data_IF_739702725896
#
_entry.id   IF_739702725896
#
_cell.length_a   1.000
_cell.length_b   1.000
_cell.length_c   1.000
_cell.angle_alpha   90.00
_cell.angle_beta   90.00
_cell.angle_gamma   90.00
#
_symmetry.space_group_name_H-M   'P 1'
#
loop_
_entity.id
_entity.type
_entity.pdbx_description
1 polymer ?
#
# COMPACT_ATOMS: atom_id res chain seq x y z
N UNK A 1 56.25 -0.59 -24.01
CA UNK A 1 55.55 -1.29 -23.13
C UNK A 1 55.11 -1.26 -21.70
N UNK A 2 53.93 -0.95 -21.86
CA UNK A 2 53.10 0.01 -20.71
C UNK A 2 51.78 -1.19 -20.45
N UNK A 3 51.43 -1.79 -19.99
CA UNK A 3 50.09 -2.51 -19.79
C UNK A 3 48.89 -1.81 -19.50
N UNK A 4 48.14 -2.36 -20.66
CA UNK A 4 46.68 -1.63 -20.74
C UNK A 4 46.02 -2.08 -19.54
N UNK A 5 45.23 -1.15 -18.61
CA UNK A 5 44.10 -1.21 -17.44
C UNK A 5 43.12 -2.35 -18.35
N UNK A 6 43.48 -4.03 -18.30
CA UNK A 6 42.33 -4.34 -18.29
C UNK A 6 40.62 -4.15 -17.43
N UNK A 7 39.99 -3.56 -18.58
CA UNK A 7 38.49 -3.13 -17.19
C UNK A 7 37.95 -4.45 -17.63
N UNK A 8 38.02 -5.04 -16.64
CA UNK A 8 36.90 -6.02 -16.68
C UNK A 8 35.85 -6.37 -17.41
N UNK A 9 35.34 -6.39 -18.21
CA UNK A 9 34.31 -6.62 -19.53
C UNK A 9 33.49 -7.63 -18.63
N UNK A 10 32.54 -7.18 -18.02
CA UNK A 10 31.17 -7.55 -17.16
C UNK A 10 30.23 -8.37 -18.57
N UNK A 11 30.47 -10.20 -18.02
CA UNK A 11 30.21 -10.92 -18.86
C UNK A 11 28.29 -10.58 -19.65
N UNK A 12 29.02 -10.63 -20.55
CA UNK A 12 27.01 -10.30 -21.56
C UNK A 12 25.80 -11.54 -20.47
N UNK A 13 26.19 -12.72 -20.19
CA UNK A 13 25.31 -13.05 -19.12
C UNK A 13 24.99 -12.39 -18.10
N UNK A 14 26.11 -11.70 -17.11
CA UNK A 14 26.19 -10.76 -16.23
C UNK A 14 24.88 -9.74 -16.45
N UNK A 15 25.45 -9.02 -17.69
CA UNK A 15 24.43 -7.70 -18.04
C UNK A 15 23.62 -8.23 -17.75
N UNK A 16 22.70 -9.13 -18.91
CA UNK A 16 21.62 -9.61 -19.02
C UNK A 16 20.45 -9.86 -17.44
N UNK A 17 21.58 -10.76 -16.58
CA UNK A 17 21.02 -10.95 -14.95
C UNK A 17 20.84 -9.86 -14.10
N UNK A 18 21.73 -8.91 -14.27
CA UNK A 18 21.80 -7.25 -13.81
C UNK A 18 20.33 -6.84 -14.11
N UNK A 19 20.54 -7.01 -15.01
CA UNK A 19 19.07 -5.62 -16.35
C UNK A 19 17.51 -6.24 -15.65
N UNK A 20 17.35 -7.99 -15.83
CA UNK A 20 16.21 -8.57 -15.43
C UNK A 20 16.45 -8.03 -13.69
N UNK A 21 17.24 -8.53 -13.28
CA UNK A 21 16.92 -8.01 -11.75
C UNK A 21 16.43 -6.62 -11.30
N UNK A 22 17.21 -5.83 -11.86
CA UNK A 22 16.42 -4.80 -11.55
C UNK A 22 15.35 -4.19 -12.55
N UNK A 23 14.73 -4.15 -13.41
CA UNK A 23 13.21 -4.60 -13.60
C UNK A 23 12.42 -4.90 -13.29
N UNK A 24 12.92 -6.29 -12.24
CA UNK A 24 12.25 -6.94 -11.15
C UNK A 24 11.87 -5.78 -9.76
N UNK A 25 12.99 -5.26 -9.42
CA UNK A 25 13.19 -4.61 -8.46
C UNK A 25 12.57 -3.40 -8.13
N UNK A 26 12.76 -3.21 -9.65
CA UNK A 26 11.87 -1.26 -9.50
C UNK A 26 10.81 -1.16 -10.47
N UNK A 27 9.87 -2.79 -10.40
CA UNK A 27 8.35 -2.92 -10.17
C UNK A 27 8.07 -3.08 -11.85
N UNK A 28 9.15 -2.61 -13.10
CA UNK A 28 8.84 -2.57 -14.95
C UNK A 28 8.33 -4.21 -14.96
N UNK A 29 8.90 -4.97 -14.33
CA UNK A 29 8.12 -6.83 -14.11
C UNK A 29 7.46 -6.97 -13.06
N UNK A 30 5.90 -6.98 -13.19
CA UNK A 30 5.37 -7.13 -11.95
C UNK A 30 5.47 -8.90 -10.74
N UNK A 31 5.67 -8.88 -10.28
CA UNK A 31 5.04 -10.11 -9.14
C UNK A 31 3.90 -11.05 -9.78
N UNK A 32 4.12 -12.15 -10.51
CA UNK A 32 3.34 -12.70 -11.07
C UNK A 32 3.09 -12.27 -12.58
N UNK A 33 3.82 -11.31 -12.90
CA UNK A 33 4.11 -11.29 -14.44
C UNK A 33 4.35 -12.09 -15.33
N UNK A 34 4.15 -12.78 -16.01
CA UNK A 34 4.92 -13.88 -17.14
C UNK A 34 5.71 -12.89 -17.93
N UNK A 35 7.22 -13.39 -17.69
CA UNK A 35 8.55 -13.24 -18.52
C UNK A 35 8.63 -13.18 -19.89
N UNK A 36 7.81 -12.53 -20.80
CA UNK A 36 8.08 -12.79 -22.46
C UNK A 36 9.20 -12.73 -22.84
N UNK A 37 9.99 -14.47 -22.68
CA UNK A 37 11.40 -14.37 -23.12
C UNK A 37 11.54 -13.37 -24.35
N UNK A 38 11.01 -14.08 -25.24
CA UNK A 38 11.05 -13.11 -26.97
C UNK A 38 10.94 -11.66 -26.61
N UNK A 39 9.96 -10.57 -25.84
CA UNK A 39 9.81 -9.50 -25.80
C UNK A 39 10.89 -9.32 -24.97
N UNK A 40 11.14 -9.62 -23.58
CA UNK A 40 12.72 -9.32 -22.80
C UNK A 40 13.58 -9.47 -23.73
N UNK A 41 13.96 -10.10 -24.42
CA UNK A 41 15.21 -10.70 -25.31
C UNK A 41 14.86 -9.48 -26.71
N UNK A 42 14.16 -9.07 -27.22
CA UNK A 42 14.24 -8.21 -27.90
C UNK A 42 14.55 -6.09 -27.36
N UNK A 43 14.08 -6.41 -25.78
CA UNK A 43 14.17 -4.93 -25.22
C UNK A 43 16.09 -4.83 -24.61
N UNK A 44 16.16 -6.21 -24.52
CA UNK A 44 17.64 -6.18 -24.50
C UNK A 44 18.56 -6.17 -25.32
N UNK A 45 18.13 -6.36 -26.27
CA UNK A 45 19.22 -6.82 -27.73
C UNK A 45 20.13 -7.92 -27.62
N UNK A 46 19.19 -8.88 -27.00
CA UNK A 46 20.41 -10.36 -26.95
C UNK A 46 19.87 -11.07 -27.18
N UNK A 47 20.63 -12.58 -27.95
CA UNK A 47 20.34 -13.67 -28.07
C UNK A 47 19.06 -14.56 -26.85
N UNK A 48 18.98 -15.62 -27.23
CA UNK A 48 17.80 -16.61 -26.39
C UNK A 48 18.49 -17.21 -25.33
N UNK A 49 20.35 -17.68 -25.69
CA UNK A 49 21.17 -18.31 -24.70
C UNK A 49 21.21 -17.53 -23.53
N UNK A 50 21.64 -16.56 -23.49
CA UNK A 50 22.53 -15.57 -22.35
C UNK A 50 20.93 -15.29 -21.63
N UNK A 51 20.04 -14.95 -21.84
CA UNK A 51 18.49 -14.88 -21.65
C UNK A 51 17.93 -15.88 -20.75
N UNK A 52 18.22 -17.21 -21.29
CA UNK A 52 17.94 -18.18 -21.00
C UNK A 52 18.36 -18.88 -19.34
N UNK A 53 20.58 -17.94 -19.21
CA UNK A 53 20.65 -18.20 -18.21
C UNK A 53 20.79 -17.45 -16.95
N UNK A 54 20.41 -16.22 -17.83
CA UNK A 54 19.89 -15.08 -16.43
C UNK A 54 18.74 -16.07 -16.07
N UNK A 55 17.26 -16.43 -16.89
CA UNK A 55 16.65 -16.76 -16.56
C UNK A 55 16.35 -18.21 -14.88
N UNK A 56 17.48 -18.95 -15.51
CA UNK A 56 17.84 -19.73 -15.07
C UNK A 56 18.34 -19.60 -13.35
N UNK A 57 19.31 -18.77 -13.66
CA UNK A 57 20.29 -18.23 -12.04
C UNK A 57 18.79 -17.32 -11.24
N UNK A 58 18.20 -16.15 -11.94
CA UNK A 58 16.92 -15.89 -11.04
C UNK A 58 16.15 -16.61 -10.24
N UNK A 59 15.64 -18.01 -11.23
CA UNK A 59 14.98 -18.77 -10.59
C UNK A 59 15.63 -19.98 -9.27
N UNK A 60 16.64 -19.86 -9.62
CA UNK A 60 17.67 -20.47 -8.34
C UNK A 60 17.62 -19.44 -7.13
N UNK A 61 17.59 -18.00 -7.40
CA UNK A 61 17.60 -17.03 -6.70
C UNK A 61 16.36 -16.80 -6.30
N UNK A 62 15.14 -17.31 -6.60
CA UNK A 62 13.80 -17.15 -6.48
C UNK A 62 13.18 -15.60 -6.69
N UNK A 63 13.77 -15.20 -7.84
CA UNK A 63 13.35 -13.82 -8.70
C UNK A 63 11.92 -14.42 -9.22
N UNK A 64 12.64 -15.81 -10.18
CA UNK A 64 11.26 -16.28 -11.28
C UNK A 64 10.70 -17.19 -10.25
N UNK A 65 9.74 -17.76 -10.84
CA UNK A 65 9.04 -19.58 -10.86
C UNK A 65 8.90 -19.82 -12.32
N UNK A 66 9.57 -20.77 -12.45
CA UNK A 66 9.48 -21.59 -13.78
C UNK A 66 8.11 -22.96 -14.07
N UNK A 67 7.50 -22.49 -14.71
CA UNK A 67 6.27 -24.33 -14.89
C UNK A 67 7.59 -24.87 -15.47
N UNK A 68 6.23 -26.27 -15.12
CA UNK A 68 6.77 -27.69 -15.70
C UNK A 68 7.11 -26.93 -17.40
N UNK A 69 6.45 -26.18 -18.24
CA UNK A 69 6.59 -26.22 -19.93
C UNK A 69 7.42 -25.18 -19.86
N UNK A 70 8.34 -24.70 -18.88
CA UNK A 70 9.39 -23.71 -19.24
C UNK A 70 9.28 -22.21 -19.75
N UNK A 71 7.55 -21.62 -18.89
CA UNK A 71 7.72 -20.67 -18.72
C UNK A 71 7.56 -19.93 -17.52
N UNK A 72 8.59 -18.76 -17.27
CA UNK A 72 9.11 -18.05 -16.25
C UNK A 72 8.20 -16.60 -16.16
N UNK A 73 7.91 -16.80 -14.75
CA UNK A 73 6.86 -15.80 -13.84
C UNK A 73 8.04 -15.29 -13.21
N UNK A 74 7.74 -13.94 -12.82
CA UNK A 74 8.08 -13.32 -11.62
C UNK A 74 7.77 -13.61 -10.40
N UNK A 75 8.37 -14.19 -9.11
CA UNK A 75 8.02 -14.62 -8.45
C UNK A 75 7.15 -13.65 -7.45
N UNK A 76 6.21 -14.32 -7.11
CA UNK A 76 5.08 -13.48 -6.47
C UNK A 76 4.32 -14.25 -4.79
N UNK A 77 4.53 -13.53 -3.73
CA UNK A 77 4.62 -14.66 -2.31
C UNK A 77 2.91 -14.40 -1.86
N UNK A 78 2.01 -15.03 -1.70
CA UNK A 78 0.89 -15.63 -0.79
C UNK A 78 0.94 -14.61 -0.06
N UNK A 79 0.15 -14.07 0.77
CA UNK A 79 0.12 -13.11 1.96
C UNK A 79 0.59 -14.13 3.17
N UNK A 80 0.34 -15.45 3.62
CA UNK A 80 0.68 -16.29 4.41
C UNK A 80 2.32 -16.19 4.42
N UNK A 81 3.08 -16.20 2.83
CA UNK A 81 4.08 -16.43 2.89
C UNK A 81 4.93 -15.00 2.99
N UNK A 82 4.27 -13.76 2.78
CA UNK A 82 4.73 -12.43 3.06
C UNK A 82 5.06 -12.03 4.53
N UNK A 83 3.78 -12.86 5.24
CA UNK A 83 3.93 -12.53 6.62
C UNK A 83 5.02 -14.03 7.35
N UNK A 84 5.20 -14.55 6.51
CA UNK A 84 6.38 -15.55 6.96
C UNK A 84 7.57 -15.11 7.04
N UNK A 85 7.92 -14.27 5.68
CA UNK A 85 9.13 -13.74 5.24
C UNK A 85 9.50 -12.44 6.35
N UNK A 86 8.83 -12.15 6.81
CA UNK A 86 8.64 -10.62 8.00
C UNK A 86 9.60 -11.49 9.16
N UNK A 87 9.26 -12.88 9.47
CA UNK A 87 9.09 -13.24 10.65
C UNK A 87 10.51 -13.71 10.20
N UNK A 88 11.29 -14.45 9.58
CA UNK A 88 12.60 -14.57 8.45
C UNK A 88 13.10 -13.56 9.02
N UNK A 89 12.92 -12.61 8.89
CA UNK A 89 13.40 -11.60 8.47
C UNK A 89 13.58 -11.03 10.20
N UNK A 90 12.76 -10.93 10.52
CA UNK A 90 13.26 -10.09 12.03
C UNK A 90 14.12 -11.28 12.76
N UNK A 91 14.26 -12.54 12.33
CA UNK A 91 15.30 -13.16 13.04
C UNK A 91 16.47 -13.33 12.86
N UNK A 92 16.87 -13.04 11.14
CA UNK A 92 17.93 -13.06 10.50
C UNK A 92 18.88 -11.46 11.10
N UNK A 93 17.87 -10.57 11.11
CA UNK A 93 18.33 -8.99 11.14
C UNK A 93 18.36 -9.14 12.57
N UNK A 94 18.14 -9.85 13.32
CA UNK A 94 18.29 -9.70 15.05
C UNK A 94 19.79 -10.54 15.01
N UNK A 95 19.77 -11.81 14.62
CA UNK A 95 21.27 -12.07 14.67
C UNK A 95 22.04 -10.95 14.07
N UNK A 96 21.52 -10.41 12.91
CA UNK A 96 22.72 -9.59 12.77
C UNK A 96 23.12 -8.01 13.47
N UNK A 97 22.10 -7.54 14.26
CA UNK A 97 22.29 -6.47 14.84
C UNK A 97 22.69 -7.38 16.37
N UNK A 98 23.00 -8.38 16.94
CA UNK A 98 23.65 -9.18 17.67
C UNK A 98 25.14 -9.13 17.42
N UNK A 99 25.61 -9.69 16.72
CA UNK A 99 26.82 -9.85 15.51
C UNK A 99 27.39 -8.20 15.41
N UNK A 100 26.61 -7.34 14.95
CA UNK A 100 27.19 -6.01 14.87
C UNK A 100 27.64 -5.63 16.28
N UNK A 101 26.94 -5.84 17.72
CA UNK A 101 27.00 -5.35 18.66
C UNK A 101 28.49 -5.33 19.29
N UNK A 102 29.22 -6.85 18.70
CA UNK A 102 29.88 -7.38 18.72
C UNK A 102 31.41 -6.96 18.17
N UNK A 103 31.06 -6.99 16.86
CA UNK A 103 32.18 -6.48 15.70
C UNK A 103 32.65 -5.09 15.13
N UNK A 104 31.36 -4.26 15.13
CA UNK A 104 31.07 -2.96 14.30
C UNK A 104 31.58 -2.13 15.64
N UNK A 105 32.41 -1.29 14.52
CA UNK A 105 33.21 -0.06 15.07
C UNK A 105 32.15 1.03 15.13
N UNK A 106 32.46 2.17 16.07
CA UNK A 106 31.41 3.30 16.45
C UNK A 106 31.25 4.38 15.08
N UNK A 107 32.50 4.28 14.05
CA UNK A 107 32.13 4.60 12.62
C UNK A 107 31.11 3.96 11.83
N UNK A 108 30.63 2.93 11.95
CA UNK A 108 29.54 2.21 10.91
C UNK A 108 27.98 2.75 12.13
N UNK A 109 28.45 2.88 13.50
CA UNK A 109 27.14 3.01 14.28
C UNK A 109 26.69 4.61 14.08
N UNK A 110 28.17 5.98 13.68
CA UNK A 110 27.82 7.43 13.74
C UNK A 110 27.32 7.08 12.67
N UNK A 111 27.71 6.80 11.50
CA UNK A 111 27.22 6.59 9.67
C UNK A 111 25.58 6.16 9.62
N UNK A 112 24.97 4.94 10.15
CA UNK A 112 23.69 4.64 10.78
C UNK A 112 22.87 5.85 11.68
N UNK A 113 23.33 6.46 12.03
CA UNK A 113 22.37 7.20 13.42
C UNK A 113 22.87 8.21 12.32
N UNK A 114 23.57 9.17 11.59
CA UNK A 114 23.31 10.52 10.93
C UNK A 114 21.94 9.69 9.81
N UNK A 115 22.28 9.13 9.20
CA UNK A 115 21.66 8.60 7.69
C UNK A 115 20.00 8.76 8.46
N UNK A 116 19.60 8.30 9.30
CA UNK A 116 18.47 7.74 9.83
C UNK A 116 18.08 8.80 10.46
N UNK A 117 18.23 9.76 11.38
CA UNK A 117 18.15 11.40 11.61
C UNK A 117 17.93 11.90 10.63
N UNK A 118 19.16 12.35 9.78
CA UNK A 118 18.67 13.26 8.68
C UNK A 118 18.22 13.43 8.15
N UNK A 119 17.36 11.87 7.62
CA UNK A 119 16.58 11.60 6.83
C UNK A 119 15.07 11.86 7.19
N UNK A 120 14.84 11.80 8.79
CA UNK A 120 13.45 12.26 9.70
C UNK A 120 13.54 13.84 9.55
N UNK A 121 14.96 14.74 9.86
CA UNK A 121 14.54 16.07 9.58
C UNK A 121 14.23 16.53 8.66
N UNK A 122 14.65 15.93 7.56
CA UNK A 122 13.78 16.37 6.43
C UNK A 122 12.45 15.80 6.06
N UNK A 123 11.79 15.53 6.63
CA UNK A 123 10.45 14.66 6.51
C UNK A 123 9.08 16.20 6.45
N UNK A 124 9.09 16.23 5.25
CA UNK A 124 7.71 17.32 4.74
C UNK A 124 6.16 16.28 5.60
N UNK A 125 5.51 17.41 5.79
CA UNK A 125 3.95 15.85 5.99
C UNK A 125 3.60 15.64 5.09
N UNK A 126 3.90 15.39 3.62
CA UNK A 126 3.13 14.54 2.34
C UNK A 126 4.16 13.32 1.83
N UNK A 127 5.75 13.71 1.86
CA UNK A 127 7.00 12.25 1.20
C UNK A 127 7.68 12.35 2.45
N UNK A 128 7.59 10.65 2.82
CA UNK A 128 8.46 10.08 3.25
C UNK A 128 9.52 9.61 2.57
N UNK A 129 9.59 9.62 1.16
CA UNK A 129 10.76 8.68 -0.02
C UNK A 129 12.13 9.35 1.11
N UNK A 130 12.57 10.07 1.33
CA UNK A 130 13.81 10.11 1.92
C UNK A 130 14.18 9.19 3.30
N UNK A 131 13.34 8.81 4.05
CA UNK A 131 13.10 8.01 5.28
C UNK A 131 13.11 6.66 4.74
N UNK A 132 12.23 6.66 3.46
CA UNK A 132 12.20 5.39 3.35
C UNK A 132 13.27 4.56 2.56
N UNK A 133 14.13 5.75 2.07
CA UNK A 133 15.00 5.10 0.93
C UNK A 133 16.91 4.77 2.13
N UNK A 134 16.29 5.91 3.19
CA UNK A 134 17.17 5.77 4.39
C UNK A 134 16.98 4.10 5.31
N UNK A 135 15.92 4.24 5.45
CA UNK A 135 15.29 2.67 6.12
C UNK A 135 16.20 2.03 5.29
N UNK A 136 16.00 1.65 3.94
CA UNK A 136 16.27 0.60 3.38
C UNK A 136 17.82 0.30 3.73
N UNK A 137 18.36 1.27 3.23
CA UNK A 137 20.04 1.98 3.33
C UNK A 137 20.47 1.30 4.64
N UNK A 138 19.65 1.54 6.32
CA UNK A 138 20.22 1.48 7.31
C UNK A 138 19.76 -0.15 7.31
N UNK A 139 19.02 -0.88 7.07
CA UNK A 139 18.95 -2.24 7.37
C UNK A 139 19.99 -3.38 6.14
N UNK A 140 20.46 -2.76 5.21
CA UNK A 140 21.39 -3.37 3.98
C UNK A 140 22.52 -3.04 4.33
N UNK A 141 23.03 -1.97 5.36
CA UNK A 141 24.20 -1.56 5.83
C UNK A 141 24.52 -2.05 6.79
N UNK A 142 23.91 -2.22 7.94
CA UNK A 142 23.86 -2.70 8.75
C UNK A 142 24.64 -4.53 8.61
N UNK A 143 24.17 -5.42 7.96
CA UNK A 143 24.13 -6.59 7.48
C UNK A 143 25.39 -6.69 6.64
N UNK A 144 25.74 -5.59 5.48
CA UNK A 144 27.23 -5.75 5.14
C UNK A 144 28.16 -5.28 6.40
N UNK A 145 27.68 -4.79 6.97
CA UNK A 145 28.53 -4.22 8.10
C UNK A 145 29.72 -5.19 9.27
N UNK A 146 28.04 -6.37 9.28
CA UNK A 146 29.00 -7.69 9.77
C UNK A 146 29.57 -8.38 8.97
N UNK A 147 29.93 -8.43 7.72
CA UNK A 147 30.48 -9.45 6.93
C UNK A 147 30.75 -11.17 7.11
N UNK A 148 29.75 -11.03 7.01
CA UNK A 148 28.95 -12.95 7.23
C UNK A 148 28.46 -13.50 6.06
N UNK A 149 28.98 -13.76 5.39
CA UNK A 149 28.88 -14.61 3.44
C UNK A 149 27.64 -15.35 3.47
N UNK A 150 27.82 -16.52 4.74
CA UNK A 150 26.55 -16.98 4.72
C UNK A 150 25.15 -16.58 5.24
N UNK A 151 25.02 -15.71 6.20
CA UNK A 151 24.25 -14.88 6.49
C UNK A 151 23.43 -13.78 5.56
N UNK A 152 24.26 -13.65 4.58
CA UNK A 152 23.88 -12.37 3.76
C UNK A 152 22.95 -12.86 2.45
N UNK A 153 23.90 -14.62 1.94
CA UNK A 153 23.31 -15.12 1.18
C UNK A 153 21.76 -15.68 1.68
N UNK A 154 21.54 -16.15 2.32
CA UNK A 154 20.40 -16.52 3.42
C UNK A 154 19.24 -15.38 3.26
N UNK A 155 19.66 -14.08 3.46
CA UNK A 155 18.76 -12.68 3.45
C UNK A 155 18.78 -12.50 2.09
N UNK A 156 19.76 -13.13 0.97
CA UNK A 156 19.48 -12.61 -0.38
C UNK A 156 18.84 -13.52 -1.18
N UNK A 157 19.15 -14.85 -0.88
CA UNK A 157 18.53 -16.11 -1.41
C UNK A 157 16.82 -15.86 -1.43
N UNK A 158 15.77 -15.50 -0.68
CA UNK A 158 14.75 -15.07 -1.42
C UNK A 158 14.24 -13.75 -1.12
N UNK A 159 15.23 -12.86 -1.10
CA UNK A 159 15.41 -11.55 -1.19
C UNK A 159 14.06 -10.94 -0.26
N UNK A 160 14.22 -11.27 0.89
CA UNK A 160 13.78 -10.79 2.02
C UNK A 160 13.65 -9.69 2.07
N UNK A 161 14.45 -8.60 2.27
CA UNK A 161 14.67 -7.20 2.32
C UNK A 161 14.42 -6.93 0.99
N UNK A 162 14.46 -6.82 -0.43
CA UNK A 162 14.27 -6.54 -1.35
C UNK A 162 12.72 -6.25 -1.58
N UNK A 163 12.29 -7.69 -1.16
CA UNK A 163 10.60 -7.81 -1.20
C UNK A 163 10.12 -7.26 -0.49
N UNK A 164 10.32 -7.17 0.76
CA UNK A 164 9.53 -6.37 2.11
C UNK A 164 10.03 -5.01 2.20
N UNK A 165 10.89 -4.21 1.80
CA UNK A 165 11.46 -2.41 1.76
C UNK A 165 10.95 -2.28 0.15
N UNK A 166 11.13 -2.76 -0.78
CA UNK A 166 10.42 -1.99 -2.10
C UNK A 166 8.91 -1.37 -1.61
N UNK A 167 7.73 -2.45 -1.17
CA UNK A 167 6.61 -1.72 -0.93
C UNK A 167 6.70 -0.65 0.37
N UNK A 168 8.06 -0.35 0.65
CA UNK A 168 7.64 1.22 1.02
C UNK A 168 7.64 0.74 2.91
N UNK A 169 7.50 1.93 3.57
CA UNK A 169 7.44 1.93 4.97
C UNK A 169 6.08 1.28 5.97
N UNK A 170 5.92 0.59 6.46
CA UNK A 170 4.80 -0.37 6.30
C UNK A 170 4.03 0.45 8.07
N UNK A 171 4.97 1.46 8.49
CA UNK A 171 4.70 2.22 9.71
C UNK A 171 5.40 3.55 9.71
N UNK A 172 5.12 4.50 10.19
CA UNK A 172 5.13 5.86 10.27
C UNK A 172 6.61 6.26 10.86
N UNK A 173 7.46 6.99 10.49
CA UNK A 173 8.85 7.32 10.85
C UNK A 173 8.97 7.83 12.35
N UNK A 174 7.60 8.25 12.50
CA UNK A 174 7.31 8.69 14.28
C UNK A 174 7.22 7.37 14.59
N UNK A 175 6.82 6.12 14.64
CA UNK A 175 7.27 5.14 15.22
C UNK A 175 8.39 4.23 15.26
N UNK A 176 8.95 4.40 14.21
CA UNK A 176 10.04 3.86 13.51
C UNK A 176 11.53 4.15 13.80
N UNK A 177 11.55 5.17 13.94
CA UNK A 177 12.79 6.16 14.47
C UNK A 177 13.33 6.00 15.60
N UNK A 178 12.90 6.23 16.50
CA UNK A 178 12.82 5.84 18.32
C UNK A 178 13.21 4.34 18.57
N UNK A 179 12.91 3.27 17.53
CA UNK A 179 12.96 1.81 17.63
C UNK A 179 14.56 2.04 17.15
N UNK A 180 14.81 2.38 16.12
CA UNK A 180 16.81 2.50 15.06
C UNK A 180 17.43 2.85 15.71
N UNK A 181 16.85 4.11 16.88
CA UNK A 181 17.82 4.69 17.66
C UNK A 181 18.31 3.31 18.93
N UNK A 182 17.14 3.13 19.60
CA UNK A 182 17.27 2.17 20.50
C UNK A 182 18.53 0.63 20.28
N UNK A 183 18.19 0.19 18.85
CA UNK A 183 19.16 -0.57 18.34
C UNK A 183 20.48 -0.12 18.02
N UNK A 184 20.95 0.98 17.38
CA UNK A 184 22.29 1.58 17.84
C UNK A 184 22.61 1.80 18.76
N UNK A 185 22.06 1.84 20.07
CA UNK A 185 22.23 2.47 20.86
C UNK A 185 22.62 1.60 21.79
N UNK A 186 22.38 -0.03 21.57
CA UNK A 186 22.27 -1.52 21.86
C UNK A 186 23.76 -1.66 21.19
N UNK A 187 23.86 -1.56 19.93
CA UNK A 187 24.98 -2.01 18.99
C UNK A 187 26.59 -1.04 19.91
N UNK A 188 26.04 0.01 20.27
CA UNK A 188 27.12 0.89 20.39
C UNK A 188 27.80 1.08 21.89
N UNK A 189 26.88 0.35 22.85
CA UNK A 189 27.18 -0.19 24.35
C UNK A 189 27.53 -1.33 24.29
N UNK A 190 27.61 -2.17 23.43
CA UNK A 190 28.03 -3.39 22.62
C UNK A 190 27.25 -4.80 23.73
N UNK A 191 26.22 -4.63 23.93
CA UNK A 191 24.95 -5.02 24.13
C UNK A 191 24.13 -5.97 23.00
N UNK A 192 24.54 -6.75 23.32
CA UNK A 192 24.54 -8.43 22.04
C UNK A 192 22.53 -8.64 22.36
N UNK A 193 22.44 -9.10 23.16
CA UNK A 193 21.14 -9.46 23.47
C UNK A 193 19.94 -8.46 23.68
N UNK A 194 20.62 -7.30 23.86
CA UNK A 194 19.58 -5.99 23.75
C UNK A 194 18.88 -5.57 22.15
N UNK A 195 20.89 -5.71 21.60
CA UNK A 195 20.64 -5.62 20.23
C UNK A 195 19.73 -6.42 19.16
N UNK A 196 19.65 -7.95 19.28
CA UNK A 196 18.80 -8.49 18.88
C UNK A 196 17.63 -8.52 19.47
N UNK A 197 17.29 -8.43 20.72
CA UNK A 197 15.84 -8.16 20.88
C UNK A 197 15.05 -6.51 20.14
N UNK A 198 15.61 -5.82 20.17
CA UNK A 198 15.82 -4.18 19.90
C UNK A 198 15.41 -4.14 18.21
N UNK A 199 16.20 -5.25 17.54
CA UNK A 199 15.73 -5.25 15.93
C UNK A 199 14.62 -6.37 15.61
N UNK A 200 14.32 -7.60 16.27
CA UNK A 200 13.47 -8.06 16.56
C UNK A 200 11.83 -7.57 17.04
N UNK A 201 12.29 -6.93 17.89
CA UNK A 201 11.06 -6.34 17.74
C UNK A 201 10.66 -5.23 17.33
N UNK A 202 11.33 -4.45 16.15
CA UNK A 202 10.83 -3.22 15.33
C UNK A 202 10.66 -3.80 14.28
N UNK A 203 11.08 -4.92 13.83
CA UNK A 203 10.48 -6.24 12.78
C UNK A 203 9.36 -6.65 12.90
N UNK A 204 9.07 -7.37 13.91
CA UNK A 204 8.08 -7.59 14.61
C UNK A 204 6.87 -6.79 14.67
N UNK A 205 6.85 -5.70 15.02
CA UNK A 205 5.80 -4.81 15.20
C UNK A 205 5.62 -4.46 14.08
N UNK A 206 6.35 -4.14 13.22
CA UNK A 206 5.77 -4.06 11.21
C UNK A 206 5.00 -5.10 10.42
N UNK A 207 5.41 -6.30 11.13
CA UNK A 207 4.69 -7.48 10.55
C UNK A 207 2.96 -7.53 11.55
N UNK A 208 3.46 -7.09 12.86
CA UNK A 208 1.90 -6.86 13.25
C UNK A 208 1.20 -6.00 12.81
N UNK A 209 1.44 -5.14 12.31
CA UNK A 209 0.65 -4.27 11.40
C UNK A 209 0.55 -4.30 10.00
N UNK A 210 1.27 -5.09 9.16
CA UNK A 210 1.11 -6.18 8.19
C UNK A 210 -0.11 -7.03 8.40
N UNK A 211 -0.03 -7.93 9.47
CA UNK A 211 -1.28 -9.08 9.57
C UNK A 211 -2.56 -8.74 9.95
N UNK A 212 -2.12 -6.99 10.43
CA UNK A 212 -3.92 -6.18 11.06
C UNK A 212 -4.23 -5.63 9.61
N UNK A 213 -3.53 -5.15 8.76
CA UNK A 213 -3.57 -5.34 7.72
C UNK A 213 -4.47 -5.81 6.54
N UNK A 214 -3.67 -7.25 6.87
CA UNK A 214 -4.21 -8.58 5.76
C UNK A 214 -5.55 -8.79 6.93
N UNK A 215 -5.72 -9.15 7.56
CA UNK A 215 -6.92 -9.92 8.70
C UNK A 215 -7.88 -8.84 9.17
N UNK A 216 -8.20 -7.33 8.59
CA UNK A 216 -9.24 -6.55 8.61
C UNK A 216 -9.23 -6.61 6.70
N UNK A 217 -10.96 -7.20 6.63
CA UNK A 217 -10.65 -7.75 5.16
C UNK A 217 -10.53 -6.45 4.55
N UNK A 218 -9.25 -5.99 3.89
CA UNK A 218 -8.83 -5.54 3.05
C UNK A 218 -9.62 -5.53 1.75
N UNK A 219 -11.06 -5.03 1.54
CA UNK A 219 -12.06 -5.05 0.71
C UNK A 219 -11.63 -3.89 -0.40
N UNK A 220 -10.05 -3.99 -0.42
CA UNK A 220 -9.01 -3.03 -1.16
C UNK A 220 -8.30 -4.70 -2.31
N UNK A 221 -8.67 -5.81 -1.86
CA UNK A 221 -7.91 -6.87 -2.06
C UNK A 221 -8.85 -7.36 -3.61
N UNK A 222 -9.66 -6.71 -3.96
CA UNK A 222 -10.67 -6.69 -5.47
C UNK A 222 -10.07 -6.05 -6.18
N UNK A 223 -9.26 -4.82 -5.65
CA UNK A 223 -9.12 -4.08 -6.74
C UNK A 223 -7.43 -3.80 -7.43
N UNK A 224 -7.24 -3.99 -8.36
CA UNK A 224 -5.58 -3.73 -9.06
C UNK A 224 -5.06 -2.90 -8.15
N UNK A 225 -3.61 -3.24 -7.63
CA UNK A 225 -2.90 -1.67 -6.71
C UNK A 225 -2.30 -0.39 -7.90
N UNK A 226 -2.36 -0.70 -8.84
CA UNK A 226 -2.78 0.98 -9.88
C UNK A 226 -3.74 1.41 -9.40
N UNK A 227 -5.16 0.94 -9.82
CA UNK A 227 -6.53 1.34 -9.26
C UNK A 227 -6.36 2.02 -7.97
N UNK A 228 -6.11 0.96 -6.98
CA UNK A 228 -5.80 1.65 -5.51
C UNK A 228 -5.24 2.93 -5.39
N UNK A 229 -3.82 3.07 -5.75
CA UNK A 229 -2.28 3.71 -6.09
C UNK A 229 -3.84 5.14 -6.00
N UNK A 230 -4.27 5.17 -7.42
CA UNK A 230 -4.56 6.30 -8.15
C UNK A 230 -5.90 6.62 -7.35
N UNK A 231 -6.93 6.00 -6.28
CA UNK A 231 -8.03 6.80 -5.94
C UNK A 231 -7.21 6.63 -4.39
N UNK A 232 -6.45 6.42 -3.75
CA UNK A 232 -5.88 7.10 -2.52
C UNK A 232 -5.24 7.97 -2.96
N UNK A 233 -4.75 8.51 -4.38
CA UNK A 233 -3.97 9.73 -4.33
C UNK A 233 -5.08 11.08 -4.61
N UNK A 234 -6.13 10.46 -5.33
CA UNK A 234 -7.30 11.61 -5.78
C UNK A 234 -8.01 11.55 -4.18
N UNK A 235 -8.15 10.45 -3.43
CA UNK A 235 -8.54 10.64 -2.25
C UNK A 235 -7.66 11.74 -1.31
N UNK A 236 -6.48 12.17 -1.27
CA UNK A 236 -5.81 12.50 -0.88
C UNK A 236 -5.99 14.46 -1.41
N UNK A 237 -5.82 14.41 -2.65
CA UNK A 237 -5.73 15.45 -3.23
C UNK A 237 -7.49 15.95 -2.73
N UNK A 238 -8.21 15.07 -2.70
CA UNK A 238 -9.98 15.74 -2.67
C UNK A 238 -9.99 16.15 -1.13
N UNK A 239 -9.26 15.60 -0.01
CA UNK A 239 -9.50 16.33 1.26
C UNK A 239 -8.71 17.39 1.45
N UNK A 240 -7.38 17.59 0.87
CA UNK A 240 -6.92 19.02 0.97
C UNK A 240 -7.39 20.08 0.33
N UNK A 241 -8.06 19.77 -0.63
CA UNK A 241 -8.76 21.16 -1.48
C UNK A 241 -10.51 21.03 -0.98
N UNK A 242 -11.14 20.16 -0.38
CA UNK A 242 -12.17 20.75 0.47
C UNK A 242 -11.62 20.79 1.58
N UNK A 243 -11.14 20.63 2.72
CA UNK A 243 -10.59 20.55 4.00
C UNK A 243 -11.51 19.79 5.38
N UNK A 244 -12.62 18.57 4.12
CA UNK A 244 -12.98 17.82 4.71
C UNK A 244 -12.42 16.25 4.99
N UNK A 245 -13.32 15.62 5.28
CA UNK A 245 -12.97 13.85 5.51
C UNK A 245 -13.55 13.19 4.60
N UNK A 246 -12.16 12.96 3.57
CA UNK A 246 -12.82 11.70 2.66
C UNK A 246 -12.67 10.39 2.87
N UNK A 247 -13.55 9.53 2.51
CA UNK A 247 -13.95 8.38 3.02
C UNK A 247 -13.94 7.36 1.80
N UNK A 248 -13.79 6.20 1.59
CA UNK A 248 -13.60 5.01 0.69
C UNK A 248 -14.29 3.94 1.47
N UNK A 249 -15.35 3.48 0.52
CA UNK A 249 -16.32 2.28 1.22
C UNK A 249 -16.14 1.91 -0.18
N UNK A 250 -16.71 0.16 0.22
CA UNK A 250 -17.17 -0.83 -0.17
C UNK A 250 -18.37 -1.72 0.13
N UNK A 251 -19.14 -2.30 -0.18
CA UNK A 251 -20.31 -3.08 0.05
C UNK A 251 -20.00 -4.17 0.21
N UNK A 252 -19.76 -4.79 2.01
CA UNK A 252 -19.95 -5.68 2.52
C UNK A 252 -21.11 -6.50 3.13
N UNK A 253 -21.83 -7.37 2.66
CA UNK A 253 -22.65 -7.84 3.06
C UNK A 253 -23.80 -7.26 3.60
N UNK A 254 -24.09 -6.43 3.09
CA UNK A 254 -25.36 -5.62 3.30
C UNK A 254 -25.20 -3.99 3.48
N UNK A 255 -23.94 -3.29 4.16
CA UNK A 255 -23.60 -3.11 5.02
C UNK A 255 -22.20 -2.21 3.99
N UNK A 256 -22.22 -0.65 3.91
CA UNK A 256 -21.27 0.18 3.22
C UNK A 256 -20.17 0.32 4.19
N UNK A 257 -18.82 -0.52 4.27
CA UNK A 257 -17.57 -0.81 5.12
C UNK A 257 -16.61 0.58 4.12
N UNK A 258 -15.93 1.18 5.38
CA UNK A 258 -15.00 1.74 5.12
C UNK A 258 -13.69 1.29 5.04
N UNK A 259 -12.93 1.62 3.84
CA UNK A 259 -11.60 1.00 3.52
C UNK A 259 -10.32 1.94 3.76
N UNK A 260 -11.13 3.07 3.24
CA UNK A 260 -9.66 4.57 3.38
C UNK A 260 -10.20 5.42 4.07
N UNK A 261 -9.29 6.31 4.75
CA UNK A 261 -10.14 7.72 5.35
C UNK A 261 -8.86 8.14 5.00
N UNK A 262 -8.81 9.55 4.63
CA UNK A 262 -7.94 10.86 4.60
C UNK A 262 -8.74 11.72 5.68
N UNK A 263 -8.56 11.90 6.77
CA UNK A 263 -8.71 12.95 7.63
C UNK A 263 -8.31 14.55 6.99
N UNK A 264 -9.73 15.16 7.11
CA UNK A 264 -9.50 16.98 6.62
C UNK A 264 -8.66 17.61 7.44
N UNK A 265 -8.58 18.70 7.16
CA UNK A 265 -7.34 19.53 8.39
C UNK A 265 -8.50 20.32 9.21
N UNK A 266 -9.57 20.62 8.75
CA UNK A 266 -10.40 20.93 10.06
C UNK A 266 -10.35 20.64 11.36
N UNK A 267 -10.32 21.32 12.57
CA UNK A 267 -10.60 21.63 13.31
C UNK A 267 -12.02 20.89 14.30
N UNK A 268 -13.23 21.07 14.04
CA UNK A 268 -13.86 19.96 13.74
C UNK A 268 -14.23 19.28 12.61
N UNK A 269 -14.35 17.98 12.65
CA UNK A 269 -14.11 17.03 11.33
C UNK A 269 -14.85 15.81 11.39
N UNK A 270 -15.36 15.11 10.64
CA UNK A 270 -16.26 13.83 10.63
C UNK A 270 -15.21 12.88 11.24
N UNK A 271 -15.20 12.10 12.15
CA UNK A 271 -14.51 11.12 12.62
C UNK A 271 -15.10 9.84 12.09
N UNK A 272 -14.24 9.32 11.27
CA UNK A 272 -14.83 7.66 10.86
C UNK A 272 -13.47 6.78 10.51
N UNK A 273 -13.53 5.94 11.73
CA UNK A 273 -12.62 5.25 11.25
C UNK A 273 -12.69 3.74 10.15
N UNK A 274 -11.26 3.65 9.66
CA UNK A 274 -11.25 2.54 9.13
C UNK A 274 -11.88 1.17 9.53
N UNK A 275 -12.39 0.40 8.65
CA UNK A 275 -13.47 -0.30 8.98
C UNK A 275 -14.85 -0.30 9.25
N UNK A 276 -15.12 0.78 9.84
CA UNK A 276 -16.81 1.12 10.27
C UNK A 276 -17.46 0.48 9.18
N UNK A 277 -18.61 -0.02 9.73
CA UNK A 277 -19.59 -0.39 9.07
C UNK A 277 -21.20 0.66 9.08
N UNK A 278 -21.35 1.21 8.13
CA UNK A 278 -22.34 1.53 7.93
C UNK A 278 -23.54 1.39 7.26
N UNK A 279 -25.19 1.77 7.24
CA UNK A 279 -26.15 1.80 6.43
C UNK A 279 -26.02 1.73 4.99
N UNK A 280 -26.14 1.29 4.15
CA UNK A 280 -26.31 1.45 2.87
C UNK A 280 -27.67 2.45 2.60
N UNK A 281 -28.37 2.99 3.01
CA UNK A 281 -29.76 3.35 3.12
C UNK A 281 -29.61 4.69 3.18
N UNK A 282 -28.60 5.13 4.66
CA UNK A 282 -28.67 6.39 4.95
C UNK A 282 -27.58 6.98 5.23
N UNK A 283 -26.32 6.52 3.83
CA UNK A 283 -24.84 6.83 3.97
C UNK A 283 -24.52 7.38 2.49
N UNK A 284 -24.41 8.65 2.09
CA UNK A 284 -23.79 9.24 0.86
C UNK A 284 -23.20 7.78 0.24
N UNK A 285 -22.23 7.31 0.79
CA UNK A 285 -21.51 6.18 0.42
C UNK A 285 -21.80 5.36 0.08
N UNK A 286 -22.96 4.69 1.17
CA UNK A 286 -23.85 3.87 0.93
C UNK A 286 -25.10 3.54 -0.14
N UNK A 287 -25.59 4.74 -0.27
CA UNK A 287 -26.61 5.06 -1.29
C UNK A 287 -26.20 4.79 -2.66
N UNK A 288 -24.85 5.74 -2.92
CA UNK A 288 -23.71 5.40 -3.98
C UNK A 288 -23.63 3.99 -4.46
N UNK A 289 -23.19 3.37 -3.34
CA UNK A 289 -23.15 1.61 -3.64
C UNK A 289 -24.27 1.18 -4.70
N UNK A 290 -25.40 1.38 -3.77
CA UNK A 290 -26.73 0.70 -3.75
C UNK A 290 -27.21 1.40 -5.52
N UNK A 291 -26.74 2.40 -5.86
CA UNK A 291 -27.29 3.20 -7.13
C UNK A 291 -26.78 2.20 -7.90
N UNK A 292 -25.57 1.68 -7.65
CA UNK A 292 -24.20 1.39 -8.85
C UNK A 292 -24.46 -0.27 -8.90
N UNK A 293 -25.26 -0.98 -8.41
CA UNK A 293 -25.64 -2.48 -8.88
C UNK A 293 -26.73 -2.68 -9.47
N UNK A 294 -26.58 -3.86 -9.87
CA UNK A 294 -27.81 -4.02 -11.40
C UNK A 294 -29.45 -4.38 -10.97
N UNK A 295 -30.02 -3.99 -11.42
CA UNK A 295 -31.69 -4.53 -11.22
C UNK A 295 -31.84 -5.50 -10.27
N UNK A 296 -31.11 -6.95 -10.79
CA UNK A 296 -31.35 -7.99 -9.78
C UNK A 296 -30.07 -8.14 -8.91
N UNK A 297 -29.37 -7.34 -8.63
CA UNK A 297 -28.71 -7.52 -6.93
C UNK A 297 -29.28 -6.37 -6.32
N UNK A 298 -29.77 -5.14 -6.72
CA UNK A 298 -30.18 -4.27 -5.92
C UNK A 298 -31.53 -4.81 -5.45
N UNK A 299 -32.42 -5.49 -6.32
CA UNK A 299 -33.86 -6.15 -5.84
C UNK A 299 -33.36 -7.02 -4.55
N UNK A 300 -32.04 -8.28 -4.92
CA UNK A 300 -31.59 -9.08 -3.68
C UNK A 300 -31.36 -8.41 -2.77
N UNK A 301 -30.61 -7.58 -2.77
CA UNK A 301 -30.34 -6.57 -1.47
C UNK A 301 -31.12 -6.07 -0.64
N UNK A 302 -32.28 -4.94 -1.05
CA UNK A 302 -33.22 -4.66 -1.12
C UNK A 302 -34.28 -5.83 -0.15
N UNK A 303 -34.65 -6.81 -0.88
CA UNK A 303 -35.35 -7.63 -0.51
C UNK A 303 -34.82 -8.33 0.85
N UNK A 304 -34.04 -8.32 1.32
CA UNK A 304 -32.83 -8.69 2.44
C UNK A 304 -32.49 -7.64 3.71
N UNK A 305 -33.17 -6.26 3.15
CA UNK A 305 -32.72 -4.74 3.59
C UNK A 305 -33.99 -4.74 4.52
N UNK A 306 -34.15 -4.16 5.84
CA UNK A 306 -35.16 -3.52 6.00
C UNK A 306 -34.69 -1.89 6.63
N UNK A 307 -34.72 -1.25 5.87
CA UNK A 307 -34.32 0.36 6.43
C UNK A 307 -34.64 1.00 7.97
N UNK A 308 -33.95 1.09 9.00
CA UNK A 308 -34.19 1.87 10.03
C UNK A 308 -33.58 2.35 10.16
N UNK A 309 -34.72 3.75 10.97
CA UNK A 309 -34.71 4.87 11.08
C UNK A 309 -33.43 5.09 12.17
N UNK A 310 -32.56 6.43 11.95
CA UNK A 310 -31.81 6.50 12.74
C UNK A 310 -31.76 8.23 12.83
N UNK A 311 -32.58 8.98 12.03
CA UNK A 311 -32.75 10.23 12.28
C UNK A 311 -34.32 10.74 11.70
N UNK A 312 -34.62 12.14 11.63
CA UNK A 312 -36.03 12.34 11.41
C UNK A 312 -36.15 12.36 9.79
N UNK A 313 -34.81 12.60 9.18
CA UNK A 313 -34.69 12.45 7.68
C UNK A 313 -34.08 11.42 7.24
N UNK A 314 -33.89 10.70 8.23
CA UNK A 314 -33.63 8.84 7.48
C UNK A 314 -34.98 8.34 6.39
N UNK A 315 -34.72 8.20 5.36
CA UNK A 315 -35.55 7.42 4.34
C UNK A 315 -35.46 6.18 4.56
N UNK A 316 -36.96 5.24 4.91
CA UNK A 316 -37.16 4.29 5.89
C UNK A 316 -37.88 3.53 4.38
N UNK A 317 -39.01 4.53 4.33
CA UNK A 317 -40.04 4.14 2.86
C UNK A 317 -39.13 3.06 1.43
N UNK A 318 -39.38 2.10 1.32
CA UNK A 318 -38.82 1.16 -0.22
C UNK A 318 -39.06 1.82 -1.12
N UNK A 319 -40.04 2.51 -1.39
CA UNK A 319 -40.49 3.05 -2.86
C UNK A 319 -39.78 4.50 -2.87
N UNK A 320 -39.91 5.00 -1.80
CA UNK A 320 -39.19 6.36 -1.81
C UNK A 320 -37.71 5.95 -1.38
N UNK A 321 -36.64 5.17 -1.66
CA UNK A 321 -35.37 4.62 -1.56
C UNK A 321 -35.21 4.51 -2.94
N UNK A 322 -36.41 3.87 -3.22
CA UNK A 322 -35.93 3.05 -4.93
C UNK A 322 -35.72 4.37 -5.84
N UNK A 323 -36.92 5.22 -5.77
CA UNK A 323 -37.13 6.40 -6.51
C UNK A 323 -35.88 7.54 -6.33
N UNK A 324 -34.95 7.69 -5.03
CA UNK A 324 -33.89 8.16 -4.81
C UNK A 324 -32.62 7.34 -5.28
N UNK A 325 -32.67 6.10 -5.19
CA UNK A 325 -31.63 5.26 -5.98
C UNK A 325 -31.40 5.28 -7.59
N UNK A 326 -32.63 5.44 -8.13
CA UNK A 326 -33.09 6.10 -9.61
C UNK A 326 -32.54 7.27 -10.14
N UNK A 327 -32.97 8.40 -9.14
CA UNK A 327 -32.33 9.90 -9.63
C UNK A 327 -30.08 9.74 -9.14
N UNK A 328 -30.11 9.11 -8.28
CA UNK A 328 -28.99 8.78 -7.54
C UNK A 328 -27.76 7.88 -8.96
N UNK A 329 -28.22 7.52 -9.73
CA UNK A 329 -28.12 6.92 -11.08
C UNK A 329 -28.21 7.39 -12.10
N UNK A 330 -29.23 8.60 -12.02
CA UNK A 330 -29.01 9.67 -13.38
C UNK A 330 -28.41 10.91 -13.11
N UNK A 331 -27.82 10.84 -11.98
CA UNK A 331 -26.98 12.35 -11.65
C UNK A 331 -25.43 11.50 -11.66
N UNK A 332 -25.27 9.91 -11.17
CA UNK A 332 -23.91 9.79 -10.77
C UNK A 332 -23.40 10.10 -9.79
N UNK A 333 -24.21 10.70 -8.97
CA UNK A 333 -23.72 11.27 -7.49
C UNK A 333 -24.81 11.00 -6.49
N UNK A 334 -24.03 10.78 -5.28
CA UNK A 334 -25.26 10.74 -3.43
C UNK A 334 -25.10 11.96 -2.59
N UNK A 335 -26.12 12.06 -2.17
CA UNK A 335 -25.97 13.32 -1.32
C UNK A 335 -26.81 12.87 -0.06
N UNK A 336 -26.32 13.53 1.06
CA UNK A 336 -27.37 13.16 2.29
C UNK A 336 -26.62 14.32 3.02
N UNK A 337 -27.88 15.24 3.86
CA UNK A 337 -27.80 15.83 5.03
C UNK A 337 -28.17 15.38 6.25
N UNK A 338 -27.78 14.73 7.39
CA UNK A 338 -28.01 13.86 8.32
C UNK A 338 -29.62 12.93 8.34
N UNK A 339 -29.09 12.21 7.44
CA UNK A 339 -29.92 10.89 7.43
C UNK A 339 -29.35 9.79 8.17
N UNK A 340 -28.34 9.56 7.96
CA UNK A 340 -27.55 8.20 9.25
C UNK A 340 -27.51 9.32 10.86
N UNK A 341 -26.91 10.48 10.91
CA UNK A 341 -26.58 10.90 12.12
C UNK A 341 -26.54 12.61 11.98
N UNK A 342 -27.65 12.91 12.42
CA UNK A 342 -27.46 14.46 12.35
C UNK A 342 -26.96 15.21 12.56
N UNK A 343 -26.57 16.22 12.26
CA UNK A 343 -25.27 17.15 12.34
C UNK A 343 -23.98 16.76 11.01
N UNK A 344 -24.48 15.84 10.66
CA UNK A 344 -23.14 15.49 9.31
C UNK A 344 -23.76 15.29 7.83
N UNK A 345 -22.94 15.82 6.68
CA UNK A 345 -23.48 15.65 5.69
C UNK A 345 -22.61 15.36 5.11
N UNK A 346 -23.11 14.79 3.47
CA UNK A 346 -21.91 14.05 2.86
C UNK A 346 -22.49 13.81 1.44
N UNK A 347 -21.47 13.86 0.63
CA UNK A 347 -21.15 13.44 -1.43
C UNK A 347 -20.78 12.28 -1.39
N UNK A 348 -21.15 11.37 -2.41
CA UNK A 348 -20.72 10.24 -2.57
C UNK A 348 -20.90 10.02 -4.36
N UNK A 349 -20.14 8.87 -4.85
CA UNK A 349 -19.85 8.22 -6.03
C UNK A 349 -19.25 7.04 -6.10
N UNK A 350 -19.47 6.34 -7.22
CA UNK A 350 -19.40 5.17 -7.54
C UNK A 350 -18.20 4.87 -8.23
N UNK A 351 -16.93 4.54 -8.21
CA UNK A 351 -15.91 4.18 -9.13
C UNK A 351 -16.19 2.50 -9.19
N UNK A 352 -16.15 2.75 -10.29
CA UNK A 352 -16.15 0.88 -10.90
C UNK A 352 -15.04 0.71 -11.90
N UNK A 353 -14.41 -0.45 -11.50
CA UNK A 353 -12.84 -0.73 -12.45
C UNK A 353 -13.90 -1.67 -13.19
N UNK A 354 -12.89 -2.59 -14.40
CA UNK A 354 -12.72 -2.47 -15.56
C UNK A 354 -13.72 -4.40 -15.26
N UNK A 355 -13.14 -4.77 -13.86
CA UNK A 355 -13.32 -5.98 -13.55
C UNK A 355 -14.78 -6.14 -13.21
N UNK A 356 -15.33 -5.12 -13.18
CA UNK A 356 -16.86 -4.80 -12.79
C UNK A 356 -16.93 -4.68 -11.09
N UNK A 357 -16.08 -4.86 -10.35
CA UNK A 357 -15.73 -4.35 -8.64
C UNK A 357 -15.92 -2.66 -8.42
N UNK A 358 -16.62 -2.47 -7.35
CA UNK A 358 -17.03 -1.32 -7.42
C UNK A 358 -16.57 -0.58 -5.45
N UNK A 359 -15.96 0.95 -5.63
CA UNK A 359 -15.50 2.11 -4.70
C UNK A 359 -16.48 3.72 -5.09
N UNK A 360 -17.30 3.14 -3.53
CA UNK A 360 -17.86 4.57 -3.49
C UNK A 360 -16.30 5.09 -3.05
N UNK A 361 -16.05 6.67 -3.66
CA UNK A 361 -15.64 7.94 -2.82
C UNK A 361 -16.45 8.75 -2.01
N UNK A 362 -16.19 8.93 -1.13
CA UNK A 362 -17.17 10.67 -0.17
C UNK A 362 -16.61 11.43 0.73
N UNK A 363 -17.21 12.39 0.39
CA UNK A 363 -16.37 13.74 1.37
C UNK A 363 -17.49 13.95 2.21
N UNK A 364 -17.28 13.64 3.40
CA UNK A 364 -17.97 14.03 4.76
C UNK A 364 -17.57 15.04 5.58
N UNK A 365 -18.42 15.79 6.27
CA UNK A 365 -18.33 17.15 6.67
C UNK A 365 -19.28 17.20 7.85
N UNK A 366 -19.14 18.16 8.98
CA UNK A 366 -19.74 18.37 9.88
C UNK A 366 -21.08 19.37 9.49
N UNK A 367 -22.68 19.25 9.21
CA UNK A 367 -23.38 20.29 8.26
C UNK A 367 -23.34 21.74 8.85
N UNK A 368 -22.89 22.07 10.23
CA UNK A 368 -22.84 23.59 10.23
C UNK A 368 -21.98 24.49 9.46
N UNK A 369 -21.03 23.82 8.42
CA UNK A 369 -20.21 24.63 7.65
C UNK A 369 -21.03 24.34 6.20
N UNK A 370 -21.97 24.02 5.94
CA UNK A 370 -22.61 23.89 4.67
C UNK A 370 -23.23 25.71 4.46
N UNK A 371 -23.05 26.21 5.59
CA UNK A 371 -22.71 27.81 5.62
C UNK A 371 -22.27 28.41 4.78
N UNK A 372 -21.08 28.11 4.44
CA UNK A 372 -19.84 28.54 3.72
C UNK A 372 -19.61 27.73 2.31
N UNK A 373 -20.36 26.39 2.20
CA UNK A 373 -19.98 25.67 1.23
C UNK A 373 -21.31 25.06 1.06
N UNK A 374 -21.94 24.24 -0.45
CA UNK A 374 -23.01 23.83 -0.86
C UNK A 374 -22.55 21.83 -0.68
N UNK A 375 -23.81 21.11 -0.55
CA UNK A 375 -23.34 19.94 -1.24
C UNK A 375 -22.81 19.70 -3.25
N UNK A 376 -23.31 20.92 -3.78
CA UNK A 376 -23.69 20.80 -4.91
C UNK A 376 -21.91 21.34 -5.53
N UNK A 377 -21.31 22.55 -4.52
CA UNK A 377 -19.70 22.62 -4.91
C UNK A 377 -18.62 21.33 -4.54
N UNK A 378 -19.24 20.33 -2.97
CA UNK A 378 -18.24 19.38 -3.23
C UNK A 378 -18.09 18.64 -4.24
N UNK A 379 -20.24 18.23 -4.53
CA UNK A 379 -19.99 17.13 -5.90
C UNK A 379 -19.10 17.59 -7.21
N UNK A 380 -19.00 18.55 -7.71
CA UNK A 380 -18.30 19.53 -8.80
C UNK A 380 -17.05 18.92 -8.11
N UNK A 381 -16.56 18.69 -7.43
CA UNK A 381 -15.02 18.15 -6.92
C UNK A 381 -15.04 17.08 -6.71
N UNK A 382 -15.47 16.20 -6.40
CA UNK A 382 -15.94 14.68 -6.32
C UNK A 382 -15.81 14.42 -8.27
N UNK A 383 -16.95 15.01 -8.83
CA UNK A 383 -16.73 14.73 -10.14
C UNK A 383 -15.62 15.08 -10.96
N UNK A 384 -15.06 15.85 -10.66
CA UNK A 384 -13.72 16.55 -11.29
C UNK A 384 -12.28 15.64 -10.86
N UNK A 385 -12.40 14.85 -9.65
CA UNK A 385 -11.42 14.12 -9.14
C UNK A 385 -12.04 12.43 -9.78
N UNK A 386 -13.04 12.16 -9.99
CA UNK A 386 -13.74 10.67 -10.32
C UNK A 386 -13.43 10.44 -12.37
N UNK A 387 -13.22 11.85 -12.73
CA UNK A 387 -13.04 12.05 -13.77
C UNK A 387 -11.43 11.98 -14.31
N UNK A 388 -10.80 12.21 -13.41
CA UNK A 388 -9.23 12.27 -13.58
C UNK A 388 -8.95 10.50 -13.66
N UNK A 389 -9.63 9.83 -12.54
CA UNK A 389 -9.47 8.64 -12.25
C UNK A 389 -10.02 7.60 -13.55
N UNK A 390 -11.30 7.83 -13.73
CA UNK A 390 -11.64 7.36 -15.29
C UNK A 390 -11.08 7.34 -16.55
N UNK A 391 -10.28 8.51 -16.45
CA UNK A 391 -9.32 8.39 -17.79
C UNK A 391 -7.83 8.07 -17.65
N UNK A 392 -7.51 7.85 -16.46
CA UNK A 392 -6.32 7.20 -16.39
C UNK A 392 -6.30 4.93 -16.21
N UNK A 393 -7.41 4.93 -16.25
CA UNK A 393 -7.61 3.34 -15.97
C UNK A 393 -8.84 2.83 -17.36
#
# INVERSE_FOLDING_TARGET
MGKDIDTVSVSRDEHVYTEIRSMIIRGELKPGEQIVQKAVAAKLGVSRTPLRKAIATLARENFVEMTSRGSAYVRSFSESEFISVWEIRAVLEGLASRMAAKEVGPKHVAYLRALITSAADQITDIDWTHYRNADREFHEYLLRAVNDPLLISILESFHVLSFTLAQGLLRSPADTLPEHLEILDAIEARDADKAERAMVSHIRKSNSHLKRKLSQPTSFGMLPDAFQTLIITQAEELAAASGETVVLAVEDKGEARIIFVVEGHSLLRAAIPIGTRLPLHATAVGKALLASKDSDELASLLGRYAPTRFTDATITDSDELAGMLYEIRKAGISMENGEYQAGLASVAMTLRHADGSTVAIGITLPEVRLCGQSLSELGEMLLASTNRISSAA
#
